data_IF_232544095065
#
_entry.id   IF_232544095065
#
_cell.length_a   1.000
_cell.length_b   1.000
_cell.length_c   1.000
_cell.angle_alpha   90.00
_cell.angle_beta   90.00
_cell.angle_gamma   90.00
#
_symmetry.space_group_name_H-M   'P 1'
#
loop_
_entity.id
_entity.type
_entity.pdbx_description
1 polymer ?
#
# COMPACT_ATOMS: atom_id res chain seq x y z
N UNK A 1 -2.38 -10.57 12.84
CA UNK A 1 -1.36 -10.43 13.58
C UNK A 1 -0.39 -9.66 12.59
N UNK A 2 0.42 -10.30 11.61
CA UNK A 2 1.07 -9.11 11.03
C UNK A 2 0.61 -7.78 10.54
N UNK A 3 -0.43 -7.15 10.36
CA UNK A 3 -1.31 -6.19 10.23
C UNK A 3 -0.92 -5.31 11.31
N UNK A 4 -1.32 -6.12 12.64
CA UNK A 4 -1.31 -5.10 13.72
C UNK A 4 0.05 -5.01 14.26
N UNK A 5 1.05 -5.97 13.72
CA UNK A 5 2.24 -5.65 14.21
C UNK A 5 2.84 -4.58 13.60
N UNK A 6 2.33 -4.03 12.20
CA UNK A 6 2.51 -2.94 11.53
C UNK A 6 2.17 -2.00 11.54
N UNK A 7 1.14 -1.69 12.36
CA UNK A 7 0.70 -0.25 12.27
C UNK A 7 1.39 0.04 13.99
N UNK A 8 1.19 -1.12 15.02
CA UNK A 8 1.29 -0.91 16.15
C UNK A 8 3.08 -0.54 16.49
N UNK A 9 4.26 -0.92 15.32
CA UNK A 9 5.65 -0.64 15.38
C UNK A 9 6.16 0.71 14.79
N UNK A 10 5.04 1.63 14.27
CA UNK A 10 5.15 2.29 13.42
C UNK A 10 5.87 2.68 12.04
N UNK A 11 6.35 1.38 11.90
CA UNK A 11 7.17 1.20 10.06
C UNK A 11 6.57 1.66 9.61
N UNK A 12 4.89 1.64 9.45
CA UNK A 12 4.02 2.21 8.14
C UNK A 12 4.39 4.02 8.01
N UNK A 13 4.24 4.65 9.20
CA UNK A 13 4.49 6.13 9.32
C UNK A 13 5.84 6.28 8.96
N UNK A 14 7.05 5.51 8.85
CA UNK A 14 8.28 5.86 8.63
C UNK A 14 8.25 5.59 7.45
N UNK A 15 7.73 4.40 6.61
CA UNK A 15 7.76 3.92 5.43
C UNK A 15 7.02 5.08 4.50
N UNK A 16 5.97 5.69 5.23
CA UNK A 16 5.19 6.92 4.60
C UNK A 16 5.88 8.04 4.21
N UNK A 17 6.71 8.31 5.19
CA UNK A 17 7.39 9.53 5.35
C UNK A 17 8.94 9.55 4.53
N UNK A 18 9.33 8.19 4.44
CA UNK A 18 10.46 7.79 3.23
C UNK A 18 9.76 7.89 1.46
N UNK A 19 8.71 7.76 1.08
CA UNK A 19 8.10 7.57 0.18
C UNK A 19 7.63 9.03 -0.06
N UNK A 20 7.31 9.95 0.85
CA UNK A 20 6.87 11.36 0.15
C UNK A 20 8.21 11.97 0.12
N UNK A 21 9.37 11.47 0.78
CA UNK A 21 10.69 12.28 0.48
C UNK A 21 11.21 12.13 -0.50
N UNK A 22 10.54 10.78 -1.47
CA UNK A 22 11.10 10.35 -3.21
C UNK A 22 10.09 11.03 -3.95
N UNK A 23 8.98 11.09 -3.60
CA UNK A 23 8.27 12.01 -4.40
C UNK A 23 8.33 13.82 -4.54
N UNK A 24 9.09 13.97 -3.48
CA UNK A 24 8.87 15.49 -3.37
C UNK A 24 7.82 16.30 -2.79
N UNK A 25 8.20 17.47 -2.54
CA UNK A 25 6.55 18.56 -2.12
C UNK A 25 5.53 19.16 -3.56
N UNK A 26 5.24 18.99 -4.92
CA UNK A 26 4.61 18.72 -5.70
C UNK A 26 3.56 17.79 -5.87
N UNK A 27 2.46 18.92 -5.97
CA UNK A 27 0.94 18.29 -5.70
C UNK A 27 0.66 16.76 -6.84
N UNK A 28 1.00 17.20 -7.64
CA UNK A 28 0.80 15.64 -8.70
C UNK A 28 1.88 14.94 -8.03
N UNK A 29 2.78 14.73 -7.95
CA UNK A 29 3.61 13.96 -7.53
C UNK A 29 3.12 13.19 -6.04
N UNK A 30 2.88 14.14 -5.32
CA UNK A 30 2.48 13.65 -3.79
C UNK A 30 1.14 12.81 -4.06
N UNK A 31 0.12 12.92 -4.83
CA UNK A 31 -0.67 12.46 -5.22
C UNK A 31 -0.19 11.17 -5.97
N UNK A 32 0.40 10.99 -6.83
CA UNK A 32 0.77 9.21 -6.95
C UNK A 32 1.89 8.70 -5.85
N UNK A 33 2.24 9.58 -4.90
CA UNK A 33 3.02 8.85 -4.13
C UNK A 33 2.13 7.98 -2.85
N UNK A 34 1.05 8.96 -2.43
CA UNK A 34 -0.40 8.02 -1.82
C UNK A 34 -0.91 7.19 -2.17
N UNK A 35 -1.12 7.38 -3.78
CA UNK A 35 -1.83 5.83 -4.72
C UNK A 35 -0.20 5.08 -4.70
N UNK A 36 0.48 5.12 -4.84
CA UNK A 36 1.86 3.99 -4.74
C UNK A 36 2.15 3.36 -3.54
N UNK A 37 2.00 4.11 -2.65
CA UNK A 37 2.13 3.73 -0.97
C UNK A 37 1.04 2.89 -0.72
N UNK A 38 -0.12 3.64 -0.83
CA UNK A 38 -1.69 2.73 -0.39
C UNK A 38 -1.37 1.40 -1.10
N UNK A 39 -1.13 0.88 -2.23
CA UNK A 39 -1.04 0.28 -3.07
C UNK A 39 -0.08 -0.79 -2.77
N UNK A 40 1.01 0.04 -2.86
CA UNK A 40 2.20 -0.87 -2.06
C UNK A 40 2.07 -1.73 -0.72
N UNK A 41 1.36 -1.16 0.20
CA UNK A 41 1.24 -1.84 1.56
C UNK A 41 0.04 -2.66 1.48
N UNK A 42 -0.92 -2.55 0.61
CA UNK A 42 -2.37 -2.87 0.37
C UNK A 42 -2.14 -4.22 0.07
N UNK A 43 -0.86 -4.51 -0.56
CA UNK A 43 -0.60 -5.76 -1.23
C UNK A 43 -0.63 -6.92 -0.23
N UNK A 44 0.02 -6.24 1.08
CA UNK A 44 0.91 -7.26 2.19
C UNK A 44 -0.27 -7.35 3.58
N UNK A 45 -0.72 -5.94 3.91
CA UNK A 45 -1.55 -5.67 4.89
C UNK A 45 -2.94 -5.06 3.95
N UNK A 46 -3.59 -5.66 5.33
CA UNK A 46 -5.29 -5.57 5.19
C UNK A 46 -5.61 -4.28 4.92
N UNK A 47 -6.87 -3.38 4.17
CA UNK A 47 -6.78 -2.33 3.53
C UNK A 47 -7.03 -1.28 4.61
N UNK A 48 -7.80 -2.33 5.81
CA UNK A 48 -8.19 -0.91 7.02
C UNK A 48 -7.10 -0.26 7.72
N UNK A 49 -6.57 -1.37 7.95
CA UNK A 49 -4.86 -1.31 8.33
C UNK A 49 -4.07 -0.19 8.00
N UNK A 50 -4.00 0.06 6.47
CA UNK A 50 -3.56 1.22 5.51
C UNK A 50 -4.47 2.11 5.17
N UNK A 51 -5.72 2.01 5.45
CA UNK A 51 -6.37 3.39 5.51
C UNK A 51 -6.24 3.76 6.70
N UNK A 52 -6.38 3.63 7.80
CA UNK A 52 -6.19 4.12 9.33
C UNK A 52 -4.20 4.74 9.85
N UNK A 53 -3.41 3.95 8.66
CA UNK A 53 -2.14 4.76 8.34
C UNK A 53 -2.27 6.35 7.41
N UNK A 54 -2.59 5.88 6.55
CA UNK A 54 -2.32 7.23 5.53
C UNK A 54 -3.56 8.27 5.33
N UNK A 55 -5.17 8.12 6.22
CA UNK A 55 -5.96 8.81 6.21
C UNK A 55 -5.15 10.25 7.13
N UNK A 56 -4.74 9.80 8.26
CA UNK A 56 -4.67 10.68 9.28
C UNK A 56 -2.71 11.75 8.74
N UNK A 57 -1.97 10.74 7.85
CA UNK A 57 -0.64 11.40 7.47
C UNK A 57 -1.38 12.22 6.51
N UNK A 58 -2.70 11.75 4.94
CA UNK A 58 -3.11 12.94 4.20
C UNK A 58 -3.88 14.04 4.92
N UNK A 59 -4.69 13.92 5.85
CA UNK A 59 -5.20 15.24 6.34
C UNK A 59 -4.19 16.15 7.58
N UNK A 60 -2.91 15.41 7.65
CA UNK A 60 -2.17 16.03 8.46
C UNK A 60 -1.26 17.18 7.42
N UNK A 61 -1.08 16.74 6.13
CA UNK A 61 -0.55 17.08 4.79
C UNK A 61 -1.33 18.67 4.62
N UNK A 62 -2.68 18.05 4.71
CA UNK A 62 -4.16 18.75 4.60
C UNK A 62 -3.49 20.09 5.14
N UNK A 63 -3.64 19.60 6.50
CA UNK A 63 -3.93 20.57 7.64
C UNK A 63 -2.50 21.66 7.18
N UNK A 64 -1.34 20.95 7.40
CA UNK A 64 0.16 21.97 6.93
C UNK A 64 0.03 22.78 5.81
N UNK A 65 -0.38 22.37 4.78
CA UNK A 65 -1.23 22.90 3.66
C UNK A 65 -1.90 23.85 3.69
N UNK A 66 -2.58 24.21 4.82
CA UNK A 66 -3.58 25.00 5.17
C UNK A 66 -4.88 24.64 3.88
N UNK A 67 -5.09 23.59 3.47
CA UNK A 67 -5.93 22.78 2.75
C UNK A 67 -6.86 21.98 3.69
N UNK A 68 -8.59 21.96 3.04
CA UNK A 68 -9.25 21.26 3.65
C UNK A 68 -9.81 19.90 2.82
N UNK A 69 -10.39 18.81 3.70
CA UNK A 69 -9.93 17.51 2.91
C UNK A 69 -11.37 17.85 1.69
N UNK A 70 -12.15 18.23 2.15
CA UNK A 70 -13.57 18.29 1.66
C UNK A 70 -13.89 19.39 0.42
N UNK A 71 -13.14 20.69 1.06
CA UNK A 71 -13.82 21.71 0.25
C UNK A 71 -12.48 22.25 -1.18
N UNK A 72 -11.45 21.91 -0.48
CA UNK A 72 -10.06 22.16 -2.05
C UNK A 72 -10.16 21.26 -2.79
N UNK A 73 -9.85 20.99 -4.15
CA UNK A 73 -9.85 19.93 -5.10
C UNK A 73 -8.25 18.34 -4.64
N UNK A 74 -7.13 19.54 -4.37
CA UNK A 74 -6.40 18.46 -3.94
C UNK A 74 -6.61 18.06 -2.81
N UNK A 75 -7.50 18.15 -1.86
CA UNK A 75 -7.82 17.58 -0.51
C UNK A 75 -8.53 16.14 -1.08
N UNK A 76 -9.62 16.77 -1.92
CA UNK A 76 -10.71 15.70 -2.42
C UNK A 76 -9.60 14.41 -3.27
N UNK A 77 -8.60 14.71 -4.23
CA UNK A 77 -8.09 14.10 -5.07
C UNK A 77 -7.15 13.28 -3.96
N UNK A 78 -6.29 13.62 -3.24
CA UNK A 78 -5.62 13.16 -1.45
C UNK A 78 -6.55 11.75 -1.09
N UNK A 79 -7.71 12.30 -0.74
CA UNK A 79 -8.10 11.29 -0.10
C UNK A 79 -9.08 10.22 -0.98
N UNK A 80 -9.44 10.48 -1.96
CA UNK A 80 -9.66 9.54 -3.21
C UNK A 80 -8.13 8.49 -3.69
N UNK A 81 -7.49 9.39 -3.55
CA UNK A 81 -6.06 8.85 -4.20
C UNK A 81 -5.54 7.35 -3.07
N UNK A 82 -5.93 8.18 -1.36
CA UNK A 82 -5.65 6.85 -0.60
C UNK A 82 -6.09 6.10 -1.09
N UNK A 83 -7.93 5.92 -1.34
CA UNK A 83 -9.14 4.84 -0.94
C UNK A 83 -8.60 3.89 -2.59
N UNK A 84 -7.85 4.80 -3.64
CA UNK A 84 -7.97 4.03 -4.87
C UNK A 84 -6.69 3.47 -4.59
N UNK A 85 -5.25 3.71 -3.93
CA UNK A 85 -4.60 3.24 -3.95
C UNK A 85 -4.59 1.80 -3.19
N UNK A 86 -5.30 1.71 -1.62
CA UNK A 86 -4.97 0.69 -1.23
C UNK A 86 -6.49 -0.52 -1.67
N UNK A 87 -7.62 -0.07 -2.57
CA UNK A 87 -8.08 -0.73 -3.30
C UNK A 87 -7.35 -1.77 -4.11
N UNK A 88 -6.62 -0.69 -5.31
CA UNK A 88 -5.46 -1.43 -6.36
C UNK A 88 -4.99 -2.23 -5.72
N UNK A 89 -4.01 -1.67 -4.70
CA UNK A 89 -2.85 -2.84 -3.87
C UNK A 89 -3.67 -4.10 -3.97
N UNK A 90 -5.12 -3.86 -3.01
CA UNK A 90 -5.20 -5.28 -2.65
C UNK A 90 -5.80 -6.20 -3.17
N UNK A 91 -6.01 -5.93 -4.61
CA UNK A 91 -5.90 -7.14 -5.72
C UNK A 91 -5.06 -7.57 -5.68
N UNK A 92 -3.89 -7.10 -5.88
CA UNK A 92 -2.20 -7.62 -6.53
C UNK A 92 -2.10 -9.22 -5.73
N UNK A 93 -2.40 -9.40 -4.62
CA UNK A 93 -1.77 -10.44 -3.80
C UNK A 93 -2.71 -11.42 -3.49
N UNK A 94 -3.29 -12.33 -3.15
CA UNK A 94 -3.98 -13.13 -2.43
C UNK A 94 -4.35 -12.77 -0.79
N UNK A 95 -3.19 -12.14 -0.20
CA UNK A 95 -3.35 -11.71 1.08
C UNK A 95 -3.95 -10.07 1.32
N UNK A 96 -3.96 -9.93 0.13
CA UNK A 96 -4.12 -8.32 -0.05
C UNK A 96 -5.37 -7.56 0.81
N UNK A 97 -6.90 -8.24 0.19
CA UNK A 97 -7.66 -8.53 0.78
C UNK A 97 -8.61 -9.74 1.02
N UNK A 98 -9.09 -10.11 2.16
CA UNK A 98 -10.41 -11.02 2.49
C UNK A 98 -11.50 -11.46 0.94
N UNK A 99 -11.20 -10.71 0.13
CA UNK A 99 -12.29 -11.48 -1.02
C UNK A 99 -11.45 -12.06 -2.04
N UNK A 100 -9.98 -11.90 -1.90
CA UNK A 100 -8.86 -12.56 -2.79
C UNK A 100 -9.55 -14.18 -2.29
N UNK A 101 -8.75 -14.62 -1.28
CA UNK A 101 -8.55 -15.84 -0.88
C UNK A 101 -10.77 -16.28 -1.04
N UNK A 102 -11.66 -15.67 -0.84
CA UNK A 102 -12.88 -16.32 -1.61
C UNK A 102 -12.76 -16.95 -2.64
N UNK A 103 -12.82 -15.32 -3.47
CA UNK A 103 -12.60 -15.68 -4.82
C UNK A 103 -12.10 -16.69 -5.28
N UNK A 104 -10.63 -16.77 -4.85
CA UNK A 104 -9.78 -18.07 -5.58
C UNK A 104 -10.59 -19.70 -5.02
N UNK A 105 -11.26 -19.53 -3.84
CA UNK A 105 -12.33 -20.82 -3.39
C UNK A 105 -13.43 -20.94 -4.10
N UNK A 106 -13.87 -20.37 -4.55
CA UNK A 106 -15.03 -20.21 -5.72
C UNK A 106 -14.69 -20.83 -7.22
N UNK A 107 -13.63 -20.32 -7.80
CA UNK A 107 -12.92 -20.73 -8.53
C UNK A 107 -12.13 -22.66 -8.59
N UNK A 108 -11.80 -23.36 -7.74
CA UNK A 108 -11.76 -24.00 -7.20
C UNK A 108 -13.04 -25.25 -7.31
N UNK A 109 -13.75 -25.05 -6.60
CA UNK A 109 -15.05 -25.41 -6.71
C UNK A 109 -16.13 -25.40 -7.74
N UNK A 110 -16.53 -24.17 -8.11
CA UNK A 110 -17.03 -24.07 -9.42
C UNK A 110 -16.05 -24.45 -10.93
N UNK A 111 -15.18 -24.15 -10.95
CA UNK A 111 -14.05 -24.11 -12.28
C UNK A 111 -12.73 -25.66 -12.09
N UNK A 112 -12.93 -26.06 -11.11
CA UNK A 112 -11.63 -27.28 -10.77
C UNK A 112 -10.28 -26.36 -11.06
N UNK A 113 -10.15 -24.92 -10.57
CA UNK A 113 -9.09 -24.39 -11.02
C UNK A 113 -8.36 -24.16 -9.44
N UNK A 114 -7.54 -24.75 -9.49
CA UNK A 114 -6.06 -24.75 -8.67
C UNK A 114 -4.86 -23.62 -8.26
N UNK A 115 -5.34 -22.16 -8.27
CA UNK A 115 -4.69 -21.07 -8.39
C UNK A 115 -3.98 -20.66 -7.01
N UNK A 116 -2.17 -21.01 -7.50
CA UNK A 116 -1.67 -20.69 -6.74
C UNK A 116 -1.16 -19.15 -6.21
N UNK A 117 -0.75 -19.13 -4.93
CA UNK A 117 -0.09 -17.27 -4.57
C UNK A 117 0.57 -16.86 -6.28
N UNK A 118 1.32 -17.24 -6.72
CA UNK A 118 2.39 -16.66 -7.52
C UNK A 118 0.99 -16.42 -9.25
N UNK A 119 0.55 -17.47 -9.28
CA UNK A 119 -0.64 -17.39 -10.62
C UNK A 119 -1.33 -16.28 -10.17
N UNK A 120 -1.97 -16.10 -8.94
CA UNK A 120 -2.82 -14.62 -8.47
C UNK A 120 -2.12 -13.58 -8.99
N UNK A 121 -0.93 -13.47 -8.53
CA UNK A 121 -0.14 -12.32 -8.59
C UNK A 121 0.65 -12.22 -10.09
N UNK A 122 0.78 -12.96 -10.90
CA UNK A 122 1.37 -12.96 -11.97
C UNK A 122 0.16 -11.76 -13.36
N UNK A 123 -1.33 -11.93 -12.76
CA UNK A 123 -2.30 -11.10 -12.83
C UNK A 123 -2.56 -10.04 -12.22
N UNK A 124 -2.18 -10.07 -10.92
CA UNK A 124 -2.94 -9.12 -10.31
C UNK A 124 -1.87 -7.61 -10.16
N UNK A 125 -0.46 -8.08 -9.78
CA UNK A 125 0.73 -6.89 -9.88
C UNK A 125 0.24 -6.48 -11.08
N UNK A 126 0.78 -7.10 -12.34
CA UNK A 126 0.54 -6.48 -13.29
C UNK A 126 -0.85 -5.06 -13.34
N UNK A 127 -1.74 -5.61 -13.33
CA UNK A 127 -2.85 -4.90 -13.34
C UNK A 127 -3.31 -4.00 -12.20
N UNK A 128 -2.66 -4.15 -11.29
CA UNK A 128 -2.19 -2.76 -10.18
C UNK A 128 -1.30 -1.94 -10.60
N UNK A 129 -0.29 -2.64 -11.25
CA UNK A 129 0.89 -1.67 -11.78
C UNK A 129 0.33 -0.48 -12.84
N UNK A 130 -0.39 -1.12 -13.86
CA UNK A 130 -1.29 -0.51 -14.85
C UNK A 130 -2.90 0.64 -14.52
N UNK A 131 -3.15 0.32 -13.21
CA UNK A 131 -4.09 1.21 -12.82
C UNK A 131 -4.06 2.11 -11.82
N UNK A 132 -2.52 2.67 -11.62
CA UNK A 132 -1.74 3.00 -11.06
C UNK A 132 -1.76 4.50 -11.50
N UNK A 133 -1.23 4.74 -12.51
CA UNK A 133 -1.19 6.15 -13.90
C UNK A 133 -2.08 6.31 -14.34
N UNK A 134 -3.21 5.01 -14.48
CA UNK A 134 -4.28 5.62 -15.18
C UNK A 134 -5.35 5.53 -13.60
N UNK A 135 -5.22 5.63 -12.59
CA UNK A 135 -5.91 6.32 -11.33
C UNK A 135 -5.24 7.95 -11.20
N UNK A 136 -4.27 8.12 -11.37
CA UNK A 136 -3.43 8.85 -10.86
C UNK A 136 -3.97 10.37 -12.01
N UNK A 137 -3.89 9.87 -13.30
CA UNK A 137 -4.37 11.00 -14.51
C UNK A 137 -5.61 11.09 -14.42
N UNK A 138 -6.62 10.16 -14.18
CA UNK A 138 -7.91 10.11 -13.62
C UNK A 138 -7.88 11.47 -11.53
N UNK A 139 -7.55 11.42 -11.41
CA UNK A 139 -7.69 12.23 -10.41
C UNK A 139 -7.52 13.53 -10.82
N UNK A 140 -5.83 13.88 -11.56
CA UNK A 140 -5.20 15.06 -11.89
C UNK A 140 -6.20 15.39 -12.85
N UNK A 141 -7.48 15.15 -13.77
CA UNK A 141 -8.01 15.71 -14.49
C UNK A 141 -9.40 15.94 -14.14
N UNK A 142 -9.94 14.89 -13.20
CA UNK A 142 -11.34 15.40 -12.28
C UNK A 142 -10.96 16.46 -11.14
N UNK A 143 -9.57 16.13 -10.55
CA UNK A 143 -9.37 17.15 -9.47
C UNK A 143 -8.28 17.89 -9.69
N UNK A 144 -8.41 18.57 -10.52
CA UNK A 144 -6.66 19.42 -10.68
C UNK A 144 -6.73 20.54 -9.15
N UNK A 145 -5.40 19.99 -8.98
CA UNK A 145 -4.62 20.86 -7.73
C UNK A 145 -4.44 22.20 -7.85
N UNK A 146 -5.33 23.21 -6.65
CA UNK A 146 -5.28 24.67 -6.93
C UNK A 146 -4.00 24.98 -6.81
N UNK A 147 -2.70 24.08 -6.09
CA UNK A 147 -1.74 24.67 -6.04
C UNK A 147 -0.85 23.54 -6.80
N UNK A 148 0.61 24.13 -6.99
CA UNK A 148 1.55 23.17 -8.03
C UNK A 148 2.17 22.62 -7.30
N UNK A 149 3.02 23.41 -5.54
CA UNK A 149 3.97 22.88 -4.87
C UNK A 149 2.83 22.97 -3.32
N UNK A 150 3.25 22.19 -2.93
CA UNK A 150 2.98 22.04 -1.38
C UNK A 150 3.40 23.49 -0.40
N UNK A 151 3.28 24.22 0.51
CA UNK A 151 3.81 25.34 1.46
C UNK A 151 4.63 24.93 2.21
N UNK A 152 5.39 23.20 2.19
CA UNK A 152 6.70 23.32 3.21
C UNK A 152 7.34 22.69 1.88
N UNK A 153 8.47 22.60 3.00
CA UNK A 153 9.89 22.10 2.50
C UNK A 153 10.14 20.49 2.75
N UNK A 154 10.46 20.20 1.89
CA UNK A 154 11.48 18.71 1.81
C UNK A 154 12.01 18.71 3.55
N UNK A 155 12.70 19.49 3.84
CA UNK A 155 13.18 19.68 5.50
C UNK A 155 12.16 19.13 6.54
N UNK A 156 10.94 20.01 6.43
CA UNK A 156 9.53 19.47 7.50
C UNK A 156 9.09 18.04 7.86
N UNK A 157 9.54 17.37 6.24
CA UNK A 157 8.85 16.04 6.08
C UNK A 157 10.41 15.12 6.85
N UNK A 158 11.65 15.85 6.51
CA UNK A 158 13.13 15.28 7.53
C UNK A 158 12.67 15.24 8.28
N UNK A 159 12.61 16.54 9.20
CA UNK A 159 12.55 16.90 10.48
C UNK A 159 11.55 16.13 11.53
N UNK A 160 10.38 15.28 10.39
CA UNK A 160 9.17 14.84 10.97
C UNK A 160 9.82 13.26 11.10
N UNK A 161 10.46 12.89 10.45
CA UNK A 161 11.73 11.82 9.98
C UNK A 161 12.34 11.14 11.29
N UNK A 162 13.22 12.53 11.61
CA UNK A 162 14.15 13.19 12.26
C UNK A 162 14.00 12.29 13.57
N UNK A 163 12.49 13.20 14.06
CA UNK A 163 12.24 13.24 14.78
C UNK A 163 11.67 11.53 15.19
N UNK A 164 11.32 10.97 14.31
CA UNK A 164 11.27 8.97 14.85
C UNK A 164 12.31 8.45 15.05
N UNK A 165 13.11 9.50 14.98
CA UNK A 165 14.80 8.65 15.94
C UNK A 165 15.21 7.30 14.93
N UNK A 166 16.22 6.73 15.29
CA UNK A 166 16.70 5.17 14.52
C UNK A 166 15.73 4.09 14.48
N UNK A 167 15.51 3.42 13.75
CA UNK A 167 14.27 2.52 13.95
C UNK A 167 14.55 1.51 15.03
N UNK A 168 13.50 1.52 16.01
CA UNK A 168 13.42 0.68 16.99
C UNK A 168 13.35 -0.83 16.64
N UNK A 169 14.05 -1.37 17.94
CA UNK A 169 13.94 -2.99 17.64
C UNK A 169 12.75 -3.65 17.62
N UNK A 170 11.90 -2.72 17.37
CA UNK A 170 10.05 -3.52 17.33
C UNK A 170 9.94 -3.50 15.72
N UNK A 171 10.14 -2.15 14.91
CA UNK A 171 10.00 -1.95 13.87
C UNK A 171 11.15 -3.17 12.93
N UNK A 172 12.10 -3.07 13.39
CA UNK A 172 13.64 -4.12 12.99
C UNK A 172 13.12 -5.72 13.26
N UNK A 173 12.20 -6.02 14.34
CA UNK A 173 11.61 -7.23 13.88
C UNK A 173 10.44 -7.39 13.43
N UNK A 174 9.37 -6.64 13.33
CA UNK A 174 8.62 -6.50 12.68
C UNK A 174 8.71 -6.27 10.68
N UNK A 175 9.85 -5.66 10.27
CA UNK A 175 9.84 -5.93 9.45
C UNK A 175 10.45 -7.09 8.56
N UNK A 176 11.38 -7.93 9.64
CA UNK A 176 12.20 -9.28 9.53
C UNK A 176 10.83 -10.36 9.23
N UNK A 177 10.10 -10.04 10.20
CA UNK A 177 8.76 -11.07 10.56
C UNK A 177 7.80 -11.35 9.11
N UNK A 178 7.81 -9.90 8.79
CA UNK A 178 7.37 -9.56 7.28
C UNK A 178 7.80 -9.85 6.56
N UNK A 179 9.06 -9.88 6.11
CA UNK A 179 9.75 -9.89 5.38
C UNK A 179 10.33 -12.00 4.99
N UNK A 180 9.95 -12.19 6.03
CA UNK A 180 10.39 -13.70 6.22
C UNK A 180 8.94 -14.45 5.65
N UNK A 181 7.14 -13.95 6.29
CA UNK A 181 6.43 -14.23 5.72
C UNK A 181 6.32 -14.09 4.16
N UNK A 182 6.76 -13.21 3.71
CA UNK A 182 6.65 -12.89 1.98
C UNK A 182 7.33 -14.08 1.35
N UNK A 183 8.18 -14.05 1.81
CA UNK A 183 9.82 -14.91 1.18
C UNK A 183 8.90 -16.50 1.71
N UNK A 184 8.67 -16.94 2.44
CA UNK A 184 7.94 -18.34 2.57
C UNK A 184 6.68 -18.30 1.47
N UNK A 185 5.91 -17.49 1.99
CA UNK A 185 4.85 -16.82 0.37
C UNK A 185 4.94 -17.31 -1.10
N UNK A 186 6.25 -16.79 -1.24
CA UNK A 186 7.24 -16.79 -2.74
C UNK A 186 7.54 -18.11 -2.78
N UNK A 187 8.22 -18.42 -1.84
CA UNK A 187 8.86 -20.33 -2.27
C UNK A 187 8.18 -21.20 -1.55
N UNK A 188 6.35 -21.08 -1.48
CA UNK A 188 5.71 -22.47 -1.57
C UNK A 188 5.55 -22.75 -2.72
N UNK A 189 5.81 -22.48 -4.15
CA UNK A 189 5.34 -23.36 -5.15
C UNK A 189 7.08 -23.99 -5.61
N UNK A 190 7.98 -23.37 -4.94
CA UNK A 190 9.12 -24.48 -4.84
C UNK A 190 9.36 -25.45 -3.84
N UNK A 191 9.00 -24.96 -2.75
CA UNK A 191 8.35 -26.23 -1.74
C UNK A 191 7.93 -27.42 -2.26
N UNK A 192 6.87 -27.20 -3.03
CA UNK A 192 5.60 -27.88 -3.37
C UNK A 192 6.58 -28.70 -4.40
N UNK A 193 6.96 -28.34 -5.32
CA UNK A 193 8.26 -29.16 -6.55
C UNK A 193 9.08 -29.95 -5.91
N UNK A 194 10.46 -29.01 -4.88
CA UNK A 194 11.34 -30.03 -3.94
C UNK A 194 10.35 -31.44 -3.41
N UNK A 195 9.40 -30.88 -2.56
CA UNK A 195 8.81 -32.19 -2.01
C UNK A 195 8.12 -33.11 -2.85
N UNK A 196 8.18 -33.21 -4.17
CA UNK A 196 7.37 -34.29 -4.84
C UNK A 196 5.50 -33.96 -4.60
N UNK A 197 5.21 -32.88 -4.09
CA UNK A 197 3.40 -32.60 -3.83
C UNK A 197 3.32 -33.75 -2.19
N UNK A 198 4.41 -33.65 -1.54
CA UNK A 198 4.32 -34.56 -0.68
C UNK A 198 3.65 -33.52 0.58
N UNK A 199 3.47 -32.36 0.92
CA UNK A 199 3.02 -31.51 1.25
C UNK A 199 1.85 -30.58 0.55
N UNK A 200 0.84 -31.28 0.24
CA UNK A 200 -0.45 -30.76 0.11
C UNK A 200 -0.95 -30.62 1.54
N UNK A 201 -1.28 -29.37 1.99
CA UNK A 201 -2.11 -28.86 2.68
C UNK A 201 -3.45 -28.75 2.09
N UNK A 202 -4.20 -30.10 2.71
CA UNK A 202 -5.70 -30.08 2.87
C UNK A 202 -6.67 -28.99 3.53
#
# INVERSE_FOLDING_TARGET
>A
ILSAGFTRSGLGTRLVLHVLLIFGTRTDRVLLGFLSVGALLSMWINNMAVAALLLPLGVGLLKDARLEPASSNFGRALMIACAFGISIGGIATPAGTGANPVAISYLKELAGADISFLQWMSLGVPASLLMIPIAWRILLRVFPPEISVLPFECDEIKQKLDALGPPTPIEVKTLVVFMLTIAVWLSTPLLAYLTDGRINPS
#
